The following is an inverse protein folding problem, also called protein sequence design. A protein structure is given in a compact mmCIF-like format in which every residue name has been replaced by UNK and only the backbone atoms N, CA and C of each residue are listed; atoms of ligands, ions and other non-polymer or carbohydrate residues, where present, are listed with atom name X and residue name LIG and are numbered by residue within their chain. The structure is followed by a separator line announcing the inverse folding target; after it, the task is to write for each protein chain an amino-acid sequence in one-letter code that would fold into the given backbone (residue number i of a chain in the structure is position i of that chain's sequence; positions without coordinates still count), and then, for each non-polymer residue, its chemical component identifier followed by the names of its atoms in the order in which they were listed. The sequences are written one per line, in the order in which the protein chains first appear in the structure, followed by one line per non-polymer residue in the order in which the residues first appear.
data_IF_691424941733
#
_entry.id   IF_691424941733
#
_cell.length_a   1.000
_cell.length_b   1.000
_cell.length_c   1.000
_cell.angle_alpha   90.00
_cell.angle_beta   90.00
_cell.angle_gamma   90.00
#
_symmetry.space_group_name_H-M   'P 1'
#
loop_
_entity.id
_entity.type
_entity.pdbx_description
1 polymer ?
#
# COMPACT_ATOMS: atom_id res chain seq x y z
N UNK A 1 -0.26 12.94 -8.46
CA UNK A 1 -0.43 11.79 -9.39
C UNK A 1 -1.18 10.73 -8.17
N UNK A 2 -2.88 10.58 -8.28
CA UNK A 2 -2.79 9.58 -7.30
C UNK A 2 -3.00 7.63 -7.88
N UNK A 3 -3.00 6.84 -6.68
CA UNK A 3 -2.85 5.90 -7.44
C UNK A 3 -4.43 5.70 -7.68
N UNK A 4 -5.18 6.26 -8.88
CA UNK A 4 -6.64 5.93 -9.24
C UNK A 4 -6.78 4.45 -10.05
N UNK A 5 -5.59 3.59 -10.26
CA UNK A 5 -5.44 2.16 -10.62
C UNK A 5 -5.95 1.38 -9.61
N UNK A 6 -6.91 1.22 -9.20
CA UNK A 6 -7.11 -0.44 -8.05
C UNK A 6 -6.73 -1.57 -9.60
N UNK A 7 -6.18 -2.69 -8.90
CA UNK A 7 -5.54 -4.26 -9.55
C UNK A 7 -4.29 -3.35 -9.61
N UNK A 8 -3.75 -2.38 -9.78
CA UNK A 8 -1.98 -2.55 -9.59
C UNK A 8 -1.29 -3.27 -8.96
N UNK A 9 -0.20 -3.85 -9.25
CA UNK A 9 0.76 -4.91 -8.83
C UNK A 9 1.39 -4.22 -8.26
N UNK A 10 1.72 -3.85 -6.72
CA UNK A 10 3.33 -3.80 -6.11
C UNK A 10 4.15 -4.95 -6.12
N UNK A 11 5.21 -4.93 -6.66
CA UNK A 11 6.13 -5.84 -6.86
C UNK A 11 5.72 -7.69 -6.99
N UNK A 12 4.42 -7.33 -7.98
CA UNK A 12 4.21 -8.71 -8.43
C UNK A 12 3.45 -9.46 -7.08
N UNK A 13 3.63 -9.21 -6.31
CA UNK A 13 2.92 -9.67 -4.30
C UNK A 13 1.74 -9.01 -3.96
N UNK A 14 1.59 -7.78 -3.84
CA UNK A 14 0.98 -7.56 -3.24
C UNK A 14 -0.81 -6.85 -4.15
N UNK A 15 -1.07 -7.10 -4.85
CA UNK A 15 -3.20 -6.66 -5.40
C UNK A 15 -3.02 -5.59 -4.67
N UNK A 16 -3.55 -4.11 -5.01
CA UNK A 16 -3.88 -3.07 -4.54
C UNK A 16 -5.81 -3.05 -4.26
N UNK A 17 -6.36 -3.06 -3.34
CA UNK A 17 -7.81 -3.48 -3.47
C UNK A 17 -8.16 -2.27 -3.10
N UNK A 18 -8.16 -1.50 -2.50
CA UNK A 18 -9.14 -0.31 -2.18
C UNK A 18 -8.11 0.63 -0.82
N UNK A 19 -8.02 1.63 -1.05
CA UNK A 19 -7.30 3.29 -0.41
C UNK A 19 -8.17 3.67 0.90
N UNK A 20 -7.46 3.33 1.82
CA UNK A 20 -8.42 3.36 3.12
C UNK A 20 -7.55 4.66 3.92
N UNK A 21 -6.58 5.09 3.25
CA UNK A 21 -5.85 6.51 3.94
C UNK A 21 -5.05 7.19 3.05
N UNK A 22 -5.23 8.57 3.36
CA UNK A 22 -4.62 9.37 2.61
C UNK A 22 -4.08 11.12 3.99
N UNK A 23 -2.43 10.88 3.55
CA UNK A 23 -1.84 11.98 4.35
C UNK A 23 -0.68 12.10 4.18
N UNK A 24 -0.06 13.51 4.64
CA UNK A 24 1.17 13.75 4.44
C UNK A 24 2.49 13.22 4.06
N UNK A 25 2.43 11.88 4.33
CA UNK A 25 3.32 11.08 4.19
C UNK A 25 3.20 10.13 3.03
N UNK A 26 2.00 10.06 2.50
CA UNK A 26 1.76 8.96 1.52
C UNK A 26 0.49 8.80 1.75
N UNK A 27 -0.20 7.52 1.26
CA UNK A 27 -1.29 6.79 1.02
C UNK A 27 -1.21 5.36 1.59
N UNK A 28 -2.31 5.38 2.31
CA UNK A 28 -2.38 3.71 2.56
C UNK A 28 -3.52 2.98 1.96
N UNK A 29 -2.97 1.61 1.42
CA UNK A 29 -3.84 0.98 0.87
C UNK A 29 -3.95 -0.27 1.29
N UNK A 30 -5.16 -1.17 1.34
CA UNK A 30 -5.81 -2.45 1.88
C UNK A 30 -4.92 -3.24 0.45
N UNK A 31 -4.33 -4.35 0.82
CA UNK A 31 -3.76 -5.21 -0.10
C UNK A 31 -4.10 -6.64 0.20
N UNK A 32 -4.16 -7.55 -0.85
CA UNK A 32 -3.77 -9.17 -0.89
C UNK A 32 -2.61 -9.16 -1.10
N UNK A 33 -1.87 -9.95 -0.08
CA UNK A 33 -0.47 -10.45 -0.39
C UNK A 33 -1.26 -12.03 -0.97
N UNK A 34 -0.42 -12.01 -2.16
CA UNK A 34 -0.39 -13.14 -3.03
C UNK A 34 0.24 -14.42 -2.00
N UNK A 35 1.42 -14.13 -1.75
CA UNK A 35 2.35 -15.13 -1.26
C UNK A 35 2.24 -15.59 0.05
N UNK A 36 1.12 -15.07 1.18
CA UNK A 36 0.38 -15.43 2.63
C UNK A 36 -1.08 -15.43 2.31
N UNK A 37 -1.86 -15.31 1.02
CA UNK A 37 -2.94 -14.82 1.18
C UNK A 37 -3.42 -14.06 2.07
N UNK A 38 -3.00 -13.26 2.81
CA UNK A 38 -3.54 -12.20 4.24
C UNK A 38 -3.44 -10.65 3.16
N UNK A 39 -4.62 -10.10 4.39
CA UNK A 39 -5.15 -8.52 3.70
C UNK A 39 -3.81 -7.63 4.75
N UNK A 40 -3.75 -7.31 4.00
CA UNK A 40 -2.47 -6.16 4.44
C UNK A 40 -2.67 -4.77 4.28
N UNK A 41 -2.29 -3.87 5.00
CA UNK A 41 -2.53 -2.53 4.72
C UNK A 41 -1.00 -2.06 4.36
N UNK A 42 -0.82 -1.27 3.31
CA UNK A 42 0.40 -0.69 2.60
C UNK A 42 0.61 0.83 2.16
N UNK A 43 1.63 1.04 3.31
CA UNK A 43 1.88 2.98 3.34
C UNK A 43 3.11 2.73 2.11
N UNK A 44 2.02 3.38 1.26
CA UNK A 44 2.62 3.85 -0.04
C UNK A 44 3.33 5.51 0.27
N UNK A 45 4.75 5.33 0.63
CA UNK A 45 5.54 6.38 0.83
C UNK A 45 6.24 7.07 -0.70
N UNK A 46 6.15 7.81 -1.43
CA UNK A 46 7.37 8.59 -2.42
C UNK A 46 8.43 9.38 -2.09
N UNK A 47 9.16 8.46 -2.40
CA UNK A 47 10.58 9.37 -3.01
C UNK A 47 10.56 9.97 -3.37
N UNK A 48 11.48 11.29 -3.87
CA UNK A 48 11.28 12.61 -4.84
C UNK A 48 12.34 11.87 -5.87
N UNK A 49 13.42 10.71 -5.97
CA UNK A 49 14.71 10.81 -5.76
C UNK A 49 15.07 9.47 -6.52
N UNK A 50 13.73 8.63 -7.12
CA UNK A 50 13.71 6.80 -7.46
C UNK A 50 12.43 6.78 -7.48
N UNK A 51 12.49 6.24 -8.45
CA UNK A 51 10.71 5.34 -9.09
C UNK A 51 10.63 3.97 -8.11
N UNK A 52 11.54 3.91 -7.00
CA UNK A 52 11.10 2.87 -5.47
C UNK A 52 10.29 3.46 -4.51
N UNK A 53 8.60 2.93 -4.94
CA UNK A 53 8.03 3.02 -3.79
C UNK A 53 8.80 2.01 -2.69
N UNK A 54 8.64 2.93 -1.54
CA UNK A 54 8.67 2.55 -0.26
C UNK A 54 7.23 1.71 0.17
N UNK A 55 7.10 0.39 0.61
CA UNK A 55 6.21 -0.17 1.18
C UNK A 55 6.26 -0.19 2.28
N UNK A 56 5.35 0.44 3.10
CA UNK A 56 5.98 -0.42 4.94
C UNK A 56 4.62 -1.03 4.86
N UNK A 57 4.51 -2.30 5.77
CA UNK A 57 3.56 -3.35 6.05
C UNK A 57 3.11 -2.73 7.26
N UNK A 58 1.49 -1.86 7.59
CA UNK A 58 1.06 -1.85 8.75
C UNK A 58 0.14 -3.25 8.89
N UNK A 59 0.70 -3.74 9.51
CA UNK A 59 -0.32 -5.09 10.12
C UNK A 59 -1.48 -4.41 10.95
N UNK A 60 -2.54 -4.84 10.42
CA UNK A 60 -3.85 -4.35 10.91
C UNK A 60 -4.25 -4.84 12.27
N UNK A 61 -3.86 -5.77 13.18
CA UNK A 61 -3.61 -5.61 13.93
C UNK A 61 -3.54 -5.01 15.60
N UNK A 62 -2.78 -4.16 15.26
CA UNK A 62 -3.12 -3.07 16.64
C UNK A 62 -2.52 -1.39 15.77
N UNK A 63 -3.46 -0.94 16.37
CA UNK A 63 -3.62 0.63 15.91
C UNK A 63 -3.65 1.23 14.52
N UNK A 64 -5.13 1.43 14.46
CA UNK A 64 -5.82 2.50 13.72
C UNK A 64 -6.26 3.70 14.83
N UNK A 65 -4.88 3.98 15.76
CA UNK A 65 -5.30 5.13 16.36
C UNK A 65 -3.77 6.06 16.85
#
# INVERSE_FOLDING_TARGET
VFFDVLHDHIAYRYEVLEVIGKGSFGQVAKCLDHKTNELVALKIIRNKKSVNVICILIFTNLIWC
#
